data_IF_863829908210
#
_entry.id   IF_863829908210
#
_cell.length_a   1.000
_cell.length_b   1.000
_cell.length_c   1.000
_cell.angle_alpha   90.00
_cell.angle_beta   90.00
_cell.angle_gamma   90.00
#
_symmetry.space_group_name_H-M   'P 1'
#
loop_
_entity.id
_entity.type
_entity.pdbx_description
1 polymer ?
#
# COMPACT_ATOMS: atom_id res chain seq x y z
N UNK A 1 -56.89 39.83 -26.73
CA UNK A 1 -55.72 41.06 -26.87
C UNK A 1 -54.57 39.94 -26.06
N UNK A 2 -53.12 39.82 -26.68
CA UNK A 2 -51.97 39.30 -26.26
C UNK A 2 -52.51 37.65 -26.94
N UNK A 3 -51.61 37.33 -27.44
CA UNK A 3 -50.21 36.60 -27.86
C UNK A 3 -49.89 35.61 -27.00
N UNK A 4 -49.33 34.49 -27.91
CA UNK A 4 -48.35 34.11 -28.49
C UNK A 4 -46.84 33.85 -27.25
N UNK A 5 -46.38 32.66 -27.86
CA UNK A 5 -45.95 31.75 -28.57
C UNK A 5 -45.16 30.26 -28.00
N UNK A 6 -44.86 29.21 -28.44
CA UNK A 6 -45.59 28.52 -29.55
C UNK A 6 -44.39 27.28 -29.64
N UNK A 7 -44.41 26.12 -29.58
CA UNK A 7 -44.03 24.75 -30.01
C UNK A 7 -42.87 24.51 -29.46
N UNK A 8 -42.46 23.41 -29.54
CA UNK A 8 -42.14 22.40 -30.57
C UNK A 8 -42.17 20.91 -29.78
N UNK A 9 -42.68 19.81 -30.97
CA UNK A 9 -43.00 18.46 -30.41
C UNK A 9 -41.52 18.26 -31.28
N UNK A 10 -40.60 16.81 -31.05
CA UNK A 10 -39.72 15.78 -32.47
C UNK A 10 -39.25 14.21 -31.54
N UNK A 11 -40.77 13.85 -32.18
CA UNK A 11 -40.36 12.08 -31.70
C UNK A 11 -39.64 11.82 -33.06
N UNK A 12 -37.94 10.69 -32.24
CA UNK A 12 -37.44 10.28 -33.13
C UNK A 12 -37.40 8.70 -32.60
N UNK A 13 -37.78 8.18 -33.73
CA UNK A 13 -38.10 6.54 -34.36
C UNK A 13 -36.86 6.55 -34.81
N UNK A 14 -35.72 5.65 -34.55
CA UNK A 14 -35.71 4.31 -35.44
C UNK A 14 -34.81 3.32 -35.35
N UNK A 15 -35.51 1.98 -34.94
CA UNK A 15 -34.82 0.63 -34.95
C UNK A 15 -34.36 0.11 -36.43
N UNK A 16 -32.43 0.39 -35.83
CA UNK A 16 -32.18 -0.75 -36.69
C UNK A 16 -31.14 -1.49 -36.12
N UNK A 17 -31.51 -3.01 -36.30
CA UNK A 17 -31.00 -3.68 -35.77
C UNK A 17 -29.86 -4.27 -36.65
N UNK A 18 -28.62 -4.75 -36.31
CA UNK A 18 -27.56 -5.64 -36.88
C UNK A 18 -26.73 -6.07 -36.19
N UNK A 19 -26.75 -7.36 -35.96
CA UNK A 19 -26.50 -8.35 -35.34
C UNK A 19 -25.05 -8.57 -35.93
N UNK A 20 -23.97 -8.76 -35.33
CA UNK A 20 -22.63 -9.39 -35.85
C UNK A 20 -22.13 -9.83 -34.51
N UNK A 21 -22.06 -11.58 -34.93
CA UNK A 21 -21.41 -12.32 -34.11
C UNK A 21 -20.06 -12.26 -33.56
N UNK A 22 -19.99 -11.45 -33.01
CA UNK A 22 -18.33 -11.12 -32.62
C UNK A 22 -17.18 -12.76 -31.73
N UNK A 23 -17.28 -13.31 -32.49
CA UNK A 23 -16.64 -14.57 -32.15
C UNK A 23 -15.21 -14.10 -31.23
N UNK A 24 -15.05 -13.72 -30.01
CA UNK A 24 -13.95 -13.35 -29.34
C UNK A 24 -12.83 -15.29 -29.29
N UNK A 25 -12.83 -15.51 -30.28
CA UNK A 25 -11.32 -16.49 -29.82
C UNK A 25 -10.02 -15.95 -28.73
N UNK A 26 -10.80 -16.08 -27.80
CA UNK A 26 -9.39 -15.89 -26.78
C UNK A 26 -8.52 -17.41 -27.31
N UNK A 27 -8.09 -17.57 -28.50
CA UNK A 27 -7.02 -18.56 -28.46
C UNK A 27 -5.41 -17.77 -28.11
N UNK A 28 -5.24 -18.22 -26.61
CA UNK A 28 -4.15 -17.81 -25.73
C UNK A 28 -4.34 -18.41 -24.37
N UNK A 29 -4.10 -20.17 -24.86
CA UNK A 29 -3.50 -19.97 -23.45
C UNK A 29 -2.44 -19.97 -23.22
N UNK A 30 -1.89 -19.40 -22.38
CA UNK A 30 -0.13 -18.64 -22.17
C UNK A 30 0.30 -19.87 -21.59
N UNK A 31 1.19 -20.75 -22.13
CA UNK A 31 1.62 -21.60 -21.55
C UNK A 31 1.95 -20.98 -20.22
N UNK A 32 2.07 -21.61 -19.04
CA UNK A 32 2.62 -21.01 -18.15
C UNK A 32 3.95 -20.65 -18.07
N UNK A 33 4.15 -19.51 -18.58
CA UNK A 33 5.41 -18.64 -18.44
C UNK A 33 6.05 -19.09 -17.27
N UNK A 34 7.75 -20.04 -17.76
CA UNK A 34 8.14 -20.44 -16.22
C UNK A 34 8.60 -19.56 -15.69
N UNK A 35 7.90 -18.88 -14.68
CA UNK A 35 7.88 -17.84 -13.71
C UNK A 35 9.27 -17.27 -12.78
N UNK A 36 9.71 -16.42 -13.56
CA UNK A 36 11.39 -16.04 -13.01
C UNK A 36 10.18 -15.71 -11.50
N UNK A 37 11.32 -15.89 -10.36
CA UNK A 37 10.64 -15.18 -9.27
C UNK A 37 10.73 -13.56 -9.36
N UNK A 38 9.31 -13.11 -8.38
CA UNK A 38 9.74 -11.73 -8.98
C UNK A 38 10.70 -10.69 -8.38
N UNK A 39 11.46 -9.89 -9.11
CA UNK A 39 12.47 -9.24 -9.04
C UNK A 39 12.34 -8.96 -7.51
N UNK A 40 13.81 -8.63 -6.92
CA UNK A 40 13.83 -7.41 -5.70
C UNK A 40 13.57 -6.06 -6.14
N UNK A 41 12.51 -5.51 -5.17
CA UNK A 41 12.93 -4.28 -6.00
C UNK A 41 13.22 -3.00 -5.70
N UNK A 42 13.70 -3.40 -3.76
CA UNK A 42 14.49 -2.53 -3.24
C UNK A 42 15.09 -3.54 -2.48
N UNK A 43 16.07 -3.08 -1.68
CA UNK A 43 16.80 -3.62 -0.39
C UNK A 43 17.20 -2.65 0.05
N UNK A 44 17.02 -2.38 1.96
CA UNK A 44 17.27 -0.96 2.71
C UNK A 44 17.86 -1.98 4.04
N UNK A 45 18.83 -1.52 5.07
CA UNK A 45 18.71 -2.18 6.02
C UNK A 45 19.10 -1.36 7.27
N UNK A 46 18.14 -1.28 8.21
CA UNK A 46 17.94 -0.54 9.51
C UNK A 46 18.69 -1.08 10.38
N UNK A 47 19.40 -0.43 11.37
CA UNK A 47 20.16 -0.93 12.43
C UNK A 47 21.63 -0.68 12.81
N UNK A 48 22.66 -0.08 13.58
CA UNK A 48 23.65 0.43 13.83
C UNK A 48 24.49 -0.77 14.22
N UNK A 49 25.09 -0.64 15.58
CA UNK A 49 26.37 -1.46 15.96
C UNK A 49 26.30 -2.40 16.70
N UNK A 50 24.74 -2.31 17.49
CA UNK A 50 24.02 -3.13 18.64
C UNK A 50 23.30 -4.22 17.97
N UNK A 51 23.04 -5.50 18.53
CA UNK A 51 21.16 -5.60 17.97
C UNK A 51 20.48 -5.04 17.72
N UNK A 52 19.59 -5.16 16.50
CA UNK A 52 18.50 -4.36 16.43
C UNK A 52 17.72 -5.72 15.26
N UNK A 53 17.06 -5.95 15.59
CA UNK A 53 15.93 -7.39 15.34
C UNK A 53 14.36 -6.40 15.06
N UNK A 54 14.08 -6.52 13.83
CA UNK A 54 12.07 -6.41 13.71
C UNK A 54 11.98 -7.90 13.77
N UNK A 55 10.15 -7.65 14.59
CA UNK A 55 9.27 -8.25 15.04
C UNK A 55 8.22 -8.83 13.76
N UNK A 56 7.65 -7.50 13.52
CA UNK A 56 6.54 -7.17 12.74
C UNK A 56 6.65 -6.25 11.18
N UNK A 57 6.01 -6.34 10.74
CA UNK A 57 6.07 -5.25 9.89
C UNK A 57 4.53 -5.13 8.51
N UNK A 58 4.56 -3.86 8.44
CA UNK A 58 2.85 -3.78 7.47
C UNK A 58 3.20 -2.79 6.23
N UNK A 59 2.68 -3.22 5.69
CA UNK A 59 2.15 -1.90 4.41
C UNK A 59 1.01 -0.39 4.78
N UNK A 60 1.72 0.29 4.76
CA UNK A 60 0.68 1.25 5.18
C UNK A 60 -0.02 2.20 4.01
N UNK A 61 -0.82 2.59 4.10
CA UNK A 61 -2.11 3.03 3.33
C UNK A 61 -1.27 4.38 2.10
N UNK A 62 -0.54 5.14 2.68
CA UNK A 62 0.41 5.91 2.04
C UNK A 62 1.53 4.99 1.02
N UNK A 63 1.32 3.58 0.87
CA UNK A 63 2.47 2.68 0.28
C UNK A 63 3.62 2.65 0.70
N UNK A 64 4.16 3.14 1.50
CA UNK A 64 5.10 2.89 2.56
C UNK A 64 4.78 2.01 3.50
N UNK A 65 6.10 1.48 4.70
CA UNK A 65 5.69 0.16 5.19
C UNK A 65 6.13 0.94 6.61
N UNK A 66 5.75 0.18 7.64
CA UNK A 66 5.94 0.75 9.31
C UNK A 66 6.21 -0.77 9.82
N UNK A 67 7.47 -0.94 10.58
CA UNK A 67 8.18 -1.75 11.23
C UNK A 67 8.47 -1.87 12.48
N UNK A 68 8.16 -3.07 13.29
CA UNK A 68 8.52 -2.76 14.45
C UNK A 68 9.18 -3.69 15.30
N UNK A 69 9.98 -3.83 16.07
CA UNK A 69 10.96 -4.83 16.88
C UNK A 69 11.37 -3.63 17.87
N UNK A 70 12.74 -3.86 18.12
CA UNK A 70 13.64 -3.53 19.27
C UNK A 70 15.43 -3.35 18.64
N UNK A 71 15.75 -2.29 19.44
CA UNK A 71 17.06 -1.73 19.10
C UNK A 71 18.08 -1.45 20.57
N UNK A 72 19.41 -2.43 20.13
CA UNK A 72 20.39 -2.02 21.41
C UNK A 72 21.14 -1.01 21.09
N UNK A 73 21.22 -0.16 19.57
CA UNK A 73 21.83 0.54 18.76
C UNK A 73 21.71 2.28 19.21
N UNK A 74 19.91 1.98 19.31
CA UNK A 74 19.51 3.66 19.63
C UNK A 74 18.92 3.53 21.22
N UNK A 75 18.69 4.88 21.57
CA UNK A 75 17.51 5.26 22.24
C UNK A 75 18.51 5.31 24.00
N UNK A 76 18.17 4.76 24.75
CA UNK A 76 17.92 4.94 26.45
C UNK A 76 18.88 3.99 27.56
N UNK A 77 18.89 2.54 26.68
CA UNK A 77 19.73 2.10 28.42
C UNK A 77 19.80 0.53 27.34
N UNK A 78 19.47 -0.33 27.77
CA UNK A 78 19.04 -1.86 27.24
C UNK A 78 18.51 -1.63 26.03
N UNK A 79 17.70 -2.79 25.50
CA UNK A 79 16.77 -2.86 24.46
C UNK A 79 15.57 -1.87 24.14
N UNK A 80 15.49 -0.82 23.36
CA UNK A 80 14.43 0.37 23.27
C UNK A 80 13.31 -0.30 22.53
N UNK A 81 12.42 -0.18 22.49
CA UNK A 81 11.15 -0.44 21.36
C UNK A 81 11.50 0.39 20.10
N UNK A 82 11.84 -0.55 18.76
CA UNK A 82 11.99 0.42 17.90
C UNK A 82 10.72 0.19 17.24
N UNK A 83 10.13 1.58 16.12
CA UNK A 83 9.51 1.86 15.01
C UNK A 83 10.10 2.26 13.77
N UNK A 84 10.51 2.08 12.71
CA UNK A 84 10.64 2.58 11.74
C UNK A 84 10.00 2.74 10.44
N UNK A 85 8.96 3.85 10.00
CA UNK A 85 8.48 4.14 8.75
C UNK A 85 9.86 4.48 7.69
N UNK A 86 8.87 3.89 6.53
CA UNK A 86 10.00 3.88 5.07
C UNK A 86 8.57 4.39 4.30
N UNK A 87 9.20 5.15 3.18
CA UNK A 87 8.54 5.16 1.78
C UNK A 87 8.12 3.84 0.83
N UNK A 88 7.50 3.79 -0.09
CA UNK A 88 7.56 2.58 -0.95
C UNK A 88 8.78 2.30 -1.70
N UNK A 89 9.60 2.75 -1.71
CA UNK A 89 11.07 2.35 -2.59
C UNK A 89 11.96 1.92 -1.54
N UNK A 90 11.06 1.51 0.02
CA UNK A 90 11.81 1.40 1.24
C UNK A 90 12.76 2.46 1.96
N UNK A 91 12.88 3.36 1.71
CA UNK A 91 14.08 4.82 2.19
C UNK A 91 13.20 5.04 3.45
N UNK A 92 13.74 5.37 4.69
CA UNK A 92 13.01 5.99 5.62
C UNK A 92 12.22 6.94 5.65
N UNK A 93 11.52 7.77 6.31
CA UNK A 93 10.59 8.65 6.37
C UNK A 93 11.19 9.07 7.75
N UNK A 94 11.06 8.04 8.85
CA UNK A 94 11.08 8.41 10.52
C UNK A 94 11.21 6.77 10.84
N UNK A 95 11.85 7.38 11.93
CA UNK A 95 12.11 6.33 13.17
C UNK A 95 11.95 6.93 14.45
N UNK A 96 11.42 6.03 15.62
CA UNK A 96 11.42 6.27 16.80
C UNK A 96 11.58 4.97 18.02
N UNK A 97 12.02 5.78 18.91
CA UNK A 97 12.79 4.91 19.89
C UNK A 97 11.58 4.97 20.82
N UNK A 98 11.26 4.05 21.68
CA UNK A 98 10.11 3.97 23.17
C UNK A 98 10.72 3.39 24.00
N UNK A 99 11.51 3.34 25.46
CA UNK A 99 11.80 2.72 26.41
C UNK A 99 12.36 3.94 27.35
N UNK A 100 13.32 3.41 28.87
CA UNK A 100 14.30 3.81 28.99
C UNK A 100 15.57 2.76 29.50
N UNK A 101 15.99 3.02 30.99
CA UNK A 101 17.24 2.09 31.09
C UNK A 101 17.02 0.62 31.48
N UNK A 102 16.05 -0.22 30.80
CA UNK A 102 15.60 -1.28 31.12
C UNK A 102 14.91 -1.70 29.47
N UNK A 103 14.90 -3.27 29.18
CA UNK A 103 14.74 -4.01 27.81
C UNK A 103 12.59 -3.74 27.36
N UNK A 104 12.70 -3.03 26.59
CA UNK A 104 11.57 -2.39 25.80
C UNK A 104 11.65 -3.51 25.00
N UNK A 105 10.30 -3.88 24.28
CA UNK A 105 10.28 -4.43 22.98
C UNK A 105 8.76 -4.32 22.39
N UNK A 106 8.71 -3.93 20.78
CA UNK A 106 7.56 -3.96 19.80
C UNK A 106 7.46 -5.33 19.26
N UNK A 107 6.66 -6.11 19.69
CA UNK A 107 6.14 -7.48 19.11
C UNK A 107 5.43 -7.39 17.69
N UNK A 108 4.33 -6.38 17.81
CA UNK A 108 3.15 -6.17 16.43
C UNK A 108 3.50 -5.15 16.30
N UNK A 109 2.71 -4.27 15.47
CA UNK A 109 2.25 -2.93 14.55
C UNK A 109 0.96 -3.04 13.84
N UNK A 110 0.12 -2.19 13.83
CA UNK A 110 -1.06 -1.97 13.35
C UNK A 110 -1.42 -0.43 12.92
N UNK A 111 -0.94 -0.34 11.71
CA UNK A 111 -1.85 0.96 11.26
C UNK A 111 -3.43 1.07 11.39
N UNK A 112 -3.56 2.51 11.95
CA UNK A 112 -5.18 2.20 12.54
C UNK A 112 -5.82 3.12 11.33
N UNK A 113 -6.60 3.49 10.81
CA UNK A 113 -7.79 3.91 10.34
C UNK A 113 -7.83 5.11 9.94
N UNK A 114 -7.30 6.02 11.19
CA UNK A 114 -6.86 7.60 11.17
C UNK A 114 -5.28 8.09 10.76
N UNK A 115 -4.58 6.82 10.62
CA UNK A 115 -3.32 7.12 10.42
C UNK A 115 -2.36 6.93 11.26
N UNK A 116 -2.81 6.59 12.73
CA UNK A 116 -2.28 6.28 13.74
C UNK A 116 -1.43 4.52 13.58
N UNK A 117 -0.38 4.05 14.61
CA UNK A 117 -0.20 3.48 14.96
C UNK A 117 -0.34 2.84 16.39
N UNK A 118 -0.68 1.08 16.48
CA UNK A 118 -1.07 0.43 17.52
C UNK A 118 -0.04 -1.20 17.71
#
# INVERSE_FOLDING_TARGET
MGRREGKKERLFLSAVVFATLGLVTVVGCASASGATPPAEEWRETFGGAGIDWAYSVQQTTDGGYIVAGFTDSYGAGDSDFWLVKTEANGTADWDKTFGGTSREVANSVQQTTDGGYI
#
